data_IF_958596917367
#
_entry.id   IF_958596917367
#
_cell.length_a   1.000
_cell.length_b   1.000
_cell.length_c   1.000
_cell.angle_alpha   90.00
_cell.angle_beta   90.00
_cell.angle_gamma   90.00
#
_symmetry.space_group_name_H-M   'P 1'
#
loop_
_entity.id
_entity.type
_entity.pdbx_description
1 polymer ?
#
# COMPACT_ATOMS: atom_id res chain seq x y z
N UNK A 1 -0.76 -8.21 1.16
CA UNK A 1 -2.52 -7.44 1.02
C UNK A 1 -3.46 -8.08 1.42
N UNK A 2 -3.97 -9.47 1.71
CA UNK A 2 -4.80 -10.10 2.34
C UNK A 2 -4.95 -9.21 3.94
N UNK A 3 -3.62 -8.94 4.40
CA UNK A 3 -4.03 -8.05 5.82
C UNK A 3 -3.80 -6.81 5.57
N UNK A 4 -4.23 -6.13 4.12
CA UNK A 4 -4.49 -4.74 4.23
C UNK A 4 -6.14 -4.77 3.84
N UNK A 5 -6.45 -5.93 3.12
CA UNK A 5 -7.92 -5.98 3.03
C UNK A 5 -8.63 -6.43 4.55
N UNK A 6 -7.97 -7.12 5.24
CA UNK A 6 -8.74 -7.37 6.65
C UNK A 6 -8.59 -6.52 7.47
N UNK A 7 -7.74 -4.98 7.47
CA UNK A 7 -7.45 -4.00 8.33
C UNK A 7 -8.89 -3.15 7.76
N UNK A 8 -9.04 -3.32 6.47
CA UNK A 8 -10.08 -2.38 5.59
C UNK A 8 -11.72 -3.14 5.39
N UNK A 9 -11.67 -4.03 5.86
CA UNK A 9 -13.00 -4.67 6.73
C UNK A 9 -13.05 -4.11 8.28
N UNK A 10 -11.95 -3.90 8.84
CA UNK A 10 -12.41 -4.37 10.52
C UNK A 10 -12.44 -2.57 10.76
N UNK A 11 -11.94 -1.52 9.48
CA UNK A 11 -12.36 -0.39 9.33
C UNK A 11 -13.80 -0.67 9.24
N UNK A 12 -14.48 -1.09 8.19
CA UNK A 12 -15.84 -0.87 7.51
C UNK A 12 -16.34 -0.98 8.79
N UNK A 13 -16.28 -2.44 9.26
CA UNK A 13 -17.12 -2.92 10.40
C UNK A 13 -17.48 -1.62 11.79
N UNK A 14 -16.24 -1.21 11.73
CA UNK A 14 -15.78 -0.20 12.99
C UNK A 14 -17.28 1.42 12.76
N UNK A 15 -16.79 1.96 11.16
CA UNK A 15 -17.43 2.84 10.75
C UNK A 15 -19.02 2.44 10.93
N UNK A 16 -19.39 1.65 10.77
CA UNK A 16 -20.96 0.66 10.82
C UNK A 16 -22.03 0.39 11.81
N UNK A 17 -20.49 0.05 12.51
CA UNK A 17 -21.35 0.20 14.01
C UNK A 17 -20.92 0.44 15.66
N UNK A 18 -20.26 1.48 14.74
CA UNK A 18 -19.91 3.16 16.41
C UNK A 18 -21.01 3.95 16.05
N UNK A 19 -21.10 4.76 16.78
CA UNK A 19 -21.49 5.91 17.02
C UNK A 19 -20.32 7.21 16.45
N UNK A 20 -20.79 7.71 15.37
CA UNK A 20 -19.77 8.49 14.78
C UNK A 20 -19.81 10.10 15.19
N UNK A 21 -20.98 10.57 15.86
CA UNK A 21 -21.05 11.54 16.75
C UNK A 21 -20.82 11.34 17.78
N UNK A 22 -20.17 10.48 18.98
CA UNK A 22 -18.96 10.64 19.65
C UNK A 22 -17.76 9.73 19.78
N UNK A 23 -17.24 9.03 18.03
CA UNK A 23 -15.76 8.55 17.71
C UNK A 23 -15.47 8.84 16.81
N UNK A 24 -13.98 9.35 17.12
CA UNK A 24 -13.35 8.90 15.98
C UNK A 24 -12.75 7.94 15.79
N UNK A 25 -12.54 7.48 14.48
CA UNK A 25 -11.95 7.30 14.13
C UNK A 25 -10.81 7.08 13.16
N UNK A 26 -9.67 7.37 13.67
CA UNK A 26 -8.18 7.14 12.81
C UNK A 26 -7.38 6.21 12.05
N UNK A 27 -7.42 6.13 11.04
CA UNK A 27 -6.65 5.30 10.51
C UNK A 27 -5.17 5.80 9.92
N UNK A 28 -4.19 5.46 9.96
CA UNK A 28 -3.13 5.76 9.45
C UNK A 28 -1.64 4.87 9.68
N UNK A 29 -0.16 5.16 9.17
CA UNK A 29 0.58 4.20 9.56
C UNK A 29 1.85 5.16 9.60
N UNK A 30 2.88 4.21 10.60
CA UNK A 30 3.82 5.03 11.12
C UNK A 30 4.90 5.35 10.34
N UNK A 31 4.69 4.88 9.51
CA UNK A 31 6.17 4.92 8.11
C UNK A 31 5.61 4.29 7.10
N UNK A 32 6.13 4.71 6.06
CA UNK A 32 5.91 4.24 4.40
C UNK A 32 6.88 2.95 4.40
N UNK A 33 6.91 2.35 2.94
CA UNK A 33 7.97 0.81 2.90
C UNK A 33 8.47 1.77 1.34
N UNK A 34 9.34 0.62 0.95
CA UNK A 34 9.80 1.13 -0.34
C UNK A 34 9.28 -0.22 -1.51
N UNK A 35 8.29 -0.20 -1.36
CA UNK A 35 7.11 -0.58 -2.76
C UNK A 35 6.65 0.81 -3.32
N UNK A 36 6.99 -0.19 -4.44
CA UNK A 36 6.36 0.54 -5.53
C UNK A 36 5.33 0.22 -6.73
N UNK A 37 4.16 0.80 -7.08
CA UNK A 37 3.20 0.65 -7.91
C UNK A 37 2.92 1.37 -8.90
N UNK A 38 3.87 0.73 -10.46
CA UNK A 38 4.49 1.25 -11.78
C UNK A 38 3.33 0.44 -13.04
N UNK A 39 3.30 1.18 -13.92
CA UNK A 39 2.71 0.92 -15.27
C UNK A 39 1.88 1.23 -15.78
N UNK A 40 1.14 1.09 -16.58
CA UNK A 40 -0.34 1.09 -16.65
C UNK A 40 -1.34 0.51 -17.20
N UNK A 41 -1.32 -0.21 -16.01
CA UNK A 41 -2.30 -1.66 -16.58
C UNK A 41 -3.97 -1.05 -16.63
N UNK A 42 -4.50 -1.99 -17.28
CA UNK A 42 -6.05 -2.26 -17.36
C UNK A 42 -6.66 -2.25 -16.39
N UNK A 43 -7.86 -1.14 -16.05
CA UNK A 43 -8.96 -1.76 -15.12
C UNK A 43 -8.77 -2.94 -14.62
N UNK A 44 -8.79 -3.50 -13.41
CA UNK A 44 -8.82 -4.88 -13.10
C UNK A 44 -7.80 -5.46 -13.25
N UNK A 45 -6.84 -5.36 -13.66
CA UNK A 45 -5.53 -6.53 -14.15
C UNK A 45 -5.05 -6.76 -12.20
N UNK A 46 -4.86 -7.89 -12.17
CA UNK A 46 -4.18 -8.35 -10.74
C UNK A 46 -3.24 -7.69 -9.93
N UNK A 47 -3.09 -6.72 -8.81
CA UNK A 47 -2.27 -6.31 -8.91
C UNK A 47 -0.67 -6.90 -8.37
N UNK A 48 -0.50 -8.11 -8.18
CA UNK A 48 0.33 -8.99 -7.70
C UNK A 48 1.11 -9.40 -9.27
N UNK A 49 0.15 -9.46 -10.57
CA UNK A 49 0.36 -9.59 -11.73
C UNK A 49 1.16 -9.08 -12.67
N UNK A 50 1.64 -9.51 -13.63
CA UNK A 50 2.37 -8.48 -14.76
C UNK A 50 1.33 -7.57 -15.49
N UNK A 51 1.95 -6.21 -15.71
CA UNK A 51 1.12 -5.52 -16.59
C UNK A 51 0.55 -5.65 -17.62
N UNK A 52 -0.78 -5.48 -18.03
CA UNK A 52 -1.48 -6.16 -19.08
C UNK A 52 -2.08 -4.50 -19.67
N UNK A 53 -2.06 -4.64 -20.82
CA UNK A 53 -3.04 -3.62 -21.27
C UNK A 53 -4.72 -4.16 -21.92
N UNK A 54 -4.73 -5.39 -21.80
CA UNK A 54 -5.57 -6.31 -22.29
C UNK A 54 -5.79 -7.49 -21.48
N UNK A 55 -6.78 -8.75 -21.25
CA UNK A 55 -6.45 -9.80 -21.06
C UNK A 55 -5.56 -10.51 -21.75
N UNK A 56 -4.13 -11.31 -20.97
CA UNK A 56 -3.42 -11.96 -21.85
C UNK A 56 -2.03 -11.30 -22.56
N UNK A 57 -2.07 -9.52 -22.53
CA UNK A 57 -1.15 -8.93 -23.79
C UNK A 57 -0.29 -8.17 -22.39
N UNK A 58 0.68 -8.86 -21.74
CA UNK A 58 1.83 -8.33 -20.78
C UNK A 58 2.01 -7.26 -21.98
N UNK A 59 2.57 -5.84 -21.24
CA UNK A 59 3.46 -5.08 -21.32
C UNK A 59 5.08 -5.56 -21.55
N UNK A 60 5.68 -4.99 -22.45
CA UNK A 60 7.03 -5.84 -22.65
C UNK A 60 8.32 -4.74 -22.05
N UNK A 61 9.24 -4.86 -21.36
CA UNK A 61 10.31 -4.04 -20.91
C UNK A 61 11.24 -3.80 -21.98
N UNK A 62 11.93 -3.21 -21.88
CA UNK A 62 13.42 -3.03 -23.02
C UNK A 62 14.13 -4.34 -23.49
N UNK A 63 13.95 -5.26 -22.62
CA UNK A 63 14.54 -6.49 -23.25
C UNK A 63 13.54 -7.54 -24.07
N UNK A 64 12.15 -7.34 -23.94
CA UNK A 64 11.11 -7.98 -24.40
C UNK A 64 10.56 -8.95 -23.23
N UNK A 65 10.39 -8.62 -21.88
CA UNK A 65 10.44 -9.56 -20.86
C UNK A 65 8.84 -8.66 -20.20
N UNK A 66 7.85 -9.77 -19.74
CA UNK A 66 6.84 -8.49 -18.94
C UNK A 66 7.57 -8.14 -17.59
N UNK A 67 6.80 -7.06 -16.82
CA UNK A 67 6.83 -6.61 -15.72
C UNK A 67 6.02 -6.78 -14.98
N UNK A 68 6.10 -6.67 -13.37
CA UNK A 68 4.82 -6.76 -12.47
C UNK A 68 4.56 -5.09 -12.29
N UNK A 69 3.27 -5.08 -11.60
CA UNK A 69 2.88 -3.80 -11.13
C UNK A 69 3.61 -3.63 -10.13
N UNK A 70 3.76 -4.17 -9.03
CA UNK A 70 4.47 -4.05 -7.60
C UNK A 70 5.94 -4.72 -7.80
N UNK A 71 6.84 -3.56 -7.47
CA UNK A 71 7.89 -3.67 -7.07
C UNK A 71 8.59 -3.14 -5.49
N UNK A 72 10.12 -3.42 -5.54
CA UNK A 72 10.79 -2.69 -4.37
C UNK A 72 11.87 -2.23 -4.78
N UNK A 73 12.70 -0.79 -3.79
CA UNK A 73 13.41 -0.46 -4.17
C UNK A 73 14.35 -1.17 -3.64
N UNK A 74 14.47 -2.25 -2.42
CA UNK A 74 15.28 -3.22 -1.85
C UNK A 74 14.63 -3.89 -1.30
N UNK A 75 15.17 -5.03 -1.41
CA UNK A 75 15.07 -7.05 -0.43
C UNK A 75 15.46 -8.00 -0.67
N UNK A 76 14.46 -9.09 -0.63
CA UNK A 76 15.25 -10.44 -0.48
C UNK A 76 14.73 -10.57 -2.35
N UNK A 77 13.67 -10.17 -2.82
CA UNK A 77 13.43 -10.23 -4.31
C UNK A 77 14.35 -9.67 -5.06
N UNK A 78 15.65 -9.07 -4.40
CA UNK A 78 16.53 -8.72 -5.49
C UNK A 78 17.28 -9.87 -6.27
N UNK A 79 17.37 -9.99 -7.60
CA UNK A 79 17.83 -10.84 -8.66
C UNK A 79 19.11 -9.83 -9.12
N UNK A 80 19.98 -10.77 -9.27
CA UNK A 80 21.43 -9.90 -9.97
C UNK A 80 20.86 -10.40 -11.65
N UNK A 81 20.05 -11.17 -12.30
CA UNK A 81 19.60 -10.93 -13.66
C UNK A 81 18.14 -11.04 -13.17
N UNK A 82 17.48 -9.98 -14.36
CA UNK A 82 16.50 -10.11 -14.12
C UNK A 82 15.66 -11.08 -14.55
N UNK A 83 14.94 -11.73 -14.08
CA UNK A 83 14.52 -13.50 -14.80
C UNK A 83 12.90 -13.03 -15.73
N UNK A 84 13.16 -13.82 -16.99
CA UNK A 84 12.10 -13.35 -17.54
C UNK A 84 10.91 -14.45 -16.88
N UNK A 85 9.65 -13.02 -16.81
CA UNK A 85 8.30 -13.30 -15.80
C UNK A 85 7.63 -14.41 -17.02
N UNK A 86 7.39 -14.61 -17.89
CA UNK A 86 6.37 -15.32 -19.08
C UNK A 86 6.15 -16.56 -18.21
N UNK A 87 6.87 -17.08 -17.72
CA UNK A 87 6.36 -18.44 -17.00
C UNK A 87 6.76 -18.53 -15.65
N UNK A 88 6.96 -17.33 -14.98
CA UNK A 88 6.45 -16.84 -13.43
C UNK A 88 5.29 -16.72 -12.86
N UNK A 89 4.58 -17.50 -12.22
CA UNK A 89 3.91 -17.14 -11.42
C UNK A 89 3.73 -15.84 -10.49
N UNK A 90 4.13 -14.95 -10.20
CA UNK A 90 4.26 -13.98 -9.77
C UNK A 90 2.82 -13.11 -8.72
N UNK A 91 1.89 -14.22 -8.61
CA UNK A 91 0.85 -14.24 -7.82
C UNK A 91 0.51 -15.83 -6.53
N UNK A 92 1.65 -16.19 -7.04
CA UNK A 92 2.01 -17.38 -5.70
C UNK A 92 2.51 -16.88 -4.83
N UNK A 93 1.76 -17.04 -3.57
CA UNK A 93 2.43 -16.75 -2.06
C UNK A 93 3.40 -16.46 -1.41
N UNK A 94 4.39 -17.34 -2.47
CA UNK A 94 5.89 -17.20 -1.80
C UNK A 94 6.31 -16.87 -2.79
N UNK A 95 6.09 -16.22 -3.85
CA UNK A 95 6.72 -15.07 -4.81
C UNK A 95 7.06 -13.68 -4.26
N UNK A 96 8.21 -13.56 -4.26
CA UNK A 96 8.93 -12.54 -3.82
C UNK A 96 9.21 -11.13 -4.93
N UNK A 97 8.36 -10.03 -4.85
CA UNK A 97 8.32 -9.51 -5.67
C UNK A 97 9.42 -8.42 -6.28
N UNK A 98 10.53 -8.07 -7.34
CA UNK A 98 11.45 -7.97 -7.69
C UNK A 98 11.86 -6.54 -6.53
N UNK A 99 13.54 -6.83 -6.23
CA UNK A 99 13.79 -5.46 -5.52
C UNK A 99 15.30 -5.32 -6.59
N UNK A 100 15.39 -3.96 -6.00
CA UNK A 100 16.62 -3.32 -7.19
C UNK A 100 18.02 -3.78 -6.18
N UNK A 101 17.92 -3.65 -4.88
CA UNK A 101 18.70 -3.67 -3.98
C UNK A 101 18.96 -4.81 -3.51
N UNK A 102 20.00 -5.85 -2.88
CA UNK A 102 19.96 -6.68 -2.27
C UNK A 102 20.09 -6.60 -0.63
N UNK A 103 18.98 -6.78 0.04
CA UNK A 103 18.81 -6.77 1.14
C UNK A 103 17.80 -7.94 1.76
N UNK A 104 18.58 -8.38 3.44
CA UNK A 104 17.55 -9.45 3.69
C UNK A 104 16.32 -9.10 4.18
N UNK A 105 16.29 -8.38 3.83
CA UNK A 105 14.60 -8.31 4.50
C UNK A 105 14.26 -6.26 3.67
N UNK A 106 13.44 -6.26 3.56
CA UNK A 106 12.94 -4.63 2.84
C UNK A 106 13.06 -3.67 3.86
N UNK A 107 13.67 -2.29 3.66
CA UNK A 107 13.85 -1.54 4.42
C UNK A 107 12.53 -0.73 4.75
N UNK A 108 12.24 0.17 5.99
CA UNK A 108 11.51 1.34 5.60
C UNK A 108 11.48 2.24 4.69
N UNK A 109 10.62 3.72 4.74
CA UNK A 109 10.79 4.64 3.96
C UNK A 109 10.35 5.69 4.55
N UNK A 110 11.08 6.63 3.47
CA UNK A 110 10.53 7.90 4.38
C UNK A 110 9.50 9.04 3.53
N UNK A 111 8.61 8.15 2.83
CA UNK A 111 7.76 9.14 1.91
C UNK A 111 6.29 9.20 3.00
N UNK A 112 5.63 10.16 2.68
CA UNK A 112 4.17 10.42 3.18
C UNK A 112 3.66 9.34 3.37
N UNK A 113 2.94 9.15 4.68
CA UNK A 113 1.44 7.99 4.51
C UNK A 113 0.44 8.87 4.34
N UNK A 114 -1.09 8.05 4.02
CA UNK A 114 -2.01 8.23 4.55
C UNK A 114 -2.41 8.47 5.91
N UNK A 115 -3.57 9.87 6.40
CA UNK A 115 -4.48 9.50 7.47
C UNK A 115 -5.62 9.96 6.98
N UNK A 116 -6.27 9.08 7.19
CA UNK A 116 -7.97 8.31 7.58
C UNK A 116 -8.92 9.07 8.36
N UNK A 117 -9.70 9.72 8.83
CA UNK A 117 -10.38 10.03 9.21
C UNK A 117 -11.96 9.71 9.53
N UNK A 118 -12.84 9.58 10.37
CA UNK A 118 -14.55 9.31 10.43
C UNK A 118 -14.65 9.93 11.08
N UNK A 119 -16.07 10.21 12.07
CA UNK A 119 -16.29 11.00 12.89
C UNK A 119 -16.51 11.87 13.50
N UNK A 120 -16.15 11.67 14.77
CA UNK A 120 -15.86 13.37 15.46
C UNK A 120 -14.93 13.99 15.56
N UNK A 121 -14.74 15.45 15.18
CA UNK A 121 -13.57 16.03 14.40
C UNK A 121 -12.60 15.80 13.91
N UNK A 122 -13.25 14.39 12.87
CA UNK A 122 -12.41 14.25 11.24
C UNK A 122 -11.88 15.23 10.66
N UNK A 123 -12.67 16.02 10.33
CA UNK A 123 -12.00 17.05 9.52
C UNK A 123 -10.97 17.67 9.97
N UNK A 124 -10.73 17.54 11.34
CA UNK A 124 -9.10 18.45 11.50
C UNK A 124 -7.91 17.84 10.98
N UNK A 125 -8.41 16.48 10.40
CA UNK A 125 -7.50 15.59 9.75
C UNK A 125 -7.75 15.85 7.90
N UNK A 126 -6.33 16.54 7.32
CA UNK A 126 -7.12 17.12 6.10
C UNK A 126 -5.14 17.76 5.86
N UNK A 127 -5.30 17.62 4.14
CA UNK A 127 -4.11 18.17 3.80
C UNK A 127 -2.83 17.23 4.60
N UNK A 128 -1.76 17.90 4.36
CA UNK A 128 -0.06 17.64 5.14
C UNK A 128 -0.02 17.89 6.01
N UNK A 129 0.62 17.23 7.18
CA UNK A 129 0.37 17.34 8.34
C UNK A 129 1.74 16.86 9.18
N UNK A 130 2.44 17.45 10.19
CA UNK A 130 3.74 17.03 11.18
C UNK A 130 2.84 15.58 12.01
N UNK A 131 3.41 14.45 11.53
CA UNK A 131 2.86 13.48 12.86
C UNK A 131 2.40 13.74 14.26
N UNK A 132 2.83 14.52 14.72
CA UNK A 132 2.67 15.00 16.30
C UNK A 132 1.17 15.88 16.07
N UNK A 133 0.85 16.03 14.92
CA UNK A 133 -0.49 16.63 15.09
C UNK A 133 -1.95 15.90 14.99
N UNK A 134 -1.68 14.82 14.99
CA UNK A 134 -2.30 13.46 15.26
C UNK A 134 -2.84 13.39 17.27
N UNK A 135 -1.90 14.05 17.32
CA UNK A 135 -1.72 14.00 18.76
C UNK A 135 -3.20 14.98 19.61
N UNK A 136 -3.09 16.10 19.04
CA UNK A 136 -4.12 17.29 19.18
C UNK A 136 -5.00 16.94 18.77
N UNK A 137 -5.09 16.19 17.73
CA UNK A 137 -6.89 15.88 16.98
C UNK A 137 -7.40 14.75 17.87
N UNK A 138 -6.48 14.32 18.59
CA UNK A 138 -7.41 12.63 19.54
C UNK A 138 -7.10 13.93 20.93
N UNK A 139 -6.43 14.19 20.99
CA UNK A 139 -6.92 14.94 22.47
C UNK A 139 -7.91 15.96 22.68
N UNK A 140 -8.15 16.62 21.34
CA UNK A 140 -9.50 17.76 22.11
C UNK A 140 -10.58 16.87 21.70
N UNK A 141 -10.73 15.79 20.75
CA UNK A 141 -11.51 14.53 20.89
C UNK A 141 -11.56 13.85 22.29
N UNK A 142 -10.99 13.70 23.00
CA UNK A 142 -11.00 13.32 24.49
C UNK A 142 -11.40 13.94 25.80
N UNK A 143 -11.02 15.54 25.44
CA UNK A 143 -10.70 16.38 26.61
C UNK A 143 -11.80 17.31 26.67
N UNK A 144 -11.98 17.91 25.17
CA UNK A 144 -12.81 19.22 25.00
C UNK A 144 -14.48 18.54 24.50
N UNK A 145 -14.58 18.00 25.06
CA UNK A 145 -16.69 17.42 24.57
C UNK A 145 -17.54 18.41 25.08
#
# INVERSE_FOLDING_TARGET
LTDTVALSDAVQWAVDNVDLEETLILVTADHSHTMTISGYPRRGNPILGTVETEPGKPLLDATGAPYTTLSYANGPGYKKQRPNLSTIDTKAPDYQQLGTVPMPAETHAGEDVAAFAAGQNAGAVRGVMEQNRLYDVMYDVLIND
#
